data_IF_837142494248
#
_entry.id   IF_837142494248
#
_cell.length_a   1.000
_cell.length_b   1.000
_cell.length_c   1.000
_cell.angle_alpha   90.00
_cell.angle_beta   90.00
_cell.angle_gamma   90.00
#
_symmetry.space_group_name_H-M   'P 1'
#
loop_
_entity.id
_entity.type
_entity.pdbx_description
1 polymer ?
#
# COMPACT_ATOMS: atom_id res chain seq x y z
N UNK A 1 49.40 8.93 11.61
CA UNK A 1 48.69 9.37 10.09
C UNK A 1 47.83 7.80 10.48
N UNK A 2 46.76 7.31 10.57
CA UNK A 2 46.36 6.22 10.87
C UNK A 2 44.57 5.95 10.32
N UNK A 3 44.39 5.98 9.12
CA UNK A 3 43.08 5.83 8.59
C UNK A 3 43.48 4.25 7.44
N UNK A 4 42.67 3.15 7.55
CA UNK A 4 42.54 1.77 7.51
C UNK A 4 41.04 1.42 6.07
N UNK A 5 41.24 1.42 4.73
CA UNK A 5 39.98 1.24 3.87
C UNK A 5 39.41 0.10 4.85
N UNK A 6 38.00 0.08 4.48
CA UNK A 6 37.33 -0.82 4.93
C UNK A 6 36.11 -0.96 3.94
N UNK A 7 35.93 -2.25 3.39
CA UNK A 7 34.74 -2.41 2.24
C UNK A 7 33.87 -2.48 3.00
N UNK A 8 32.28 -0.99 2.73
CA UNK A 8 30.93 -1.67 3.10
C UNK A 8 30.47 -2.45 1.92
N UNK A 9 29.55 -3.24 2.18
CA UNK A 9 28.52 -4.11 1.48
C UNK A 9 27.43 -3.50 1.39
N UNK A 10 26.50 -2.90 0.48
CA UNK A 10 25.35 -2.23 0.24
C UNK A 10 24.60 -3.47 0.98
N UNK A 11 23.54 -2.93 1.55
CA UNK A 11 22.91 -3.81 2.92
C UNK A 11 22.70 -3.57 4.43
N UNK A 12 24.00 -2.48 4.69
CA UNK A 12 24.46 -2.35 6.01
C UNK A 12 22.76 -1.23 6.30
N UNK A 13 22.10 -2.45 7.09
CA UNK A 13 21.28 -1.85 8.08
C UNK A 13 22.01 -0.77 9.63
N UNK A 14 22.10 0.62 8.85
CA UNK A 14 22.64 1.02 10.43
C UNK A 14 21.59 1.47 11.38
N UNK A 15 22.17 0.60 12.41
CA UNK A 15 20.78 1.15 13.56
C UNK A 15 20.78 1.91 13.91
N UNK A 16 20.41 2.92 13.17
CA UNK A 16 20.12 4.52 13.94
C UNK A 16 19.54 4.38 15.03
N UNK A 17 19.02 3.49 16.13
CA UNK A 17 18.44 3.29 17.05
C UNK A 17 20.02 3.89 18.19
N UNK A 18 20.99 3.74 17.98
CA UNK A 18 21.96 4.56 18.70
C UNK A 18 22.66 5.23 18.63
N UNK A 19 22.10 6.32 17.69
CA UNK A 19 22.55 7.53 16.85
C UNK A 19 22.43 8.78 18.15
N UNK A 20 23.78 9.42 18.36
CA UNK A 20 23.13 10.30 19.73
C UNK A 20 22.09 11.53 19.58
N UNK A 21 21.51 11.64 18.56
CA UNK A 21 20.21 12.29 18.20
C UNK A 21 18.72 11.58 18.61
N UNK A 22 19.23 10.20 17.75
CA UNK A 22 17.85 9.58 18.32
C UNK A 22 17.72 9.07 19.70
N UNK A 23 18.86 9.27 20.64
CA UNK A 23 18.91 8.63 22.09
C UNK A 23 18.66 10.09 22.82
N UNK A 24 19.29 11.46 22.38
CA UNK A 24 18.64 12.21 23.43
C UNK A 24 17.19 12.72 22.36
N UNK A 25 16.43 12.23 21.75
CA UNK A 25 14.89 12.43 21.47
C UNK A 25 14.61 11.28 21.80
N UNK A 26 14.35 10.48 22.38
CA UNK A 26 14.07 9.34 23.32
C UNK A 26 13.99 9.37 24.84
N UNK A 27 14.93 9.78 25.19
CA UNK A 27 15.20 10.79 26.63
C UNK A 27 13.91 11.80 26.86
N UNK A 28 13.55 12.30 25.83
CA UNK A 28 12.57 13.90 26.01
C UNK A 28 11.35 13.32 25.53
N UNK A 29 11.20 12.19 24.70
CA UNK A 29 9.82 11.37 24.58
C UNK A 29 9.68 10.78 25.16
N UNK A 30 10.35 9.89 26.58
CA UNK A 30 10.08 9.15 27.38
C UNK A 30 9.79 10.46 28.96
N UNK A 31 10.41 11.14 29.27
CA UNK A 31 9.77 12.30 29.77
C UNK A 31 8.51 12.84 29.75
N UNK A 32 8.43 13.11 28.15
CA UNK A 32 6.53 13.77 28.09
C UNK A 32 5.75 12.55 28.31
N UNK A 33 6.17 11.61 27.61
CA UNK A 33 5.13 10.24 28.03
C UNK A 33 4.82 9.86 29.45
N UNK A 34 5.75 10.13 30.39
CA UNK A 34 5.56 10.11 31.49
C UNK A 34 5.38 11.05 32.48
N UNK A 35 4.76 12.12 31.98
CA UNK A 35 4.16 13.92 32.11
C UNK A 35 2.94 13.14 32.04
N UNK A 36 2.35 12.45 30.63
CA UNK A 36 1.28 11.89 30.14
C UNK A 36 0.33 11.30 30.98
N UNK A 37 1.59 10.29 31.12
CA UNK A 37 0.90 9.18 31.98
C UNK A 37 0.24 9.37 33.36
N UNK A 38 0.77 10.47 34.02
CA UNK A 38 0.02 10.69 35.10
C UNK A 38 -1.49 11.56 34.99
N UNK A 39 -1.77 11.56 33.83
CA UNK A 39 -3.43 12.24 33.20
C UNK A 39 -3.95 11.39 32.58
N UNK A 40 -3.28 10.02 32.19
CA UNK A 40 -3.95 8.80 31.77
C UNK A 40 -4.65 7.83 32.70
N UNK A 41 -5.83 7.01 32.38
CA UNK A 41 -6.54 5.79 32.72
C UNK A 41 -5.33 4.65 33.03
N UNK A 42 -5.71 4.19 34.76
CA UNK A 42 -5.26 2.83 34.74
C UNK A 42 -6.36 1.59 35.03
N UNK A 43 -6.09 0.51 34.09
CA UNK A 43 -6.95 -0.48 34.33
C UNK A 43 -6.69 -1.62 34.82
N UNK A 44 -7.17 -2.40 36.17
CA UNK A 44 -7.20 -3.14 36.65
C UNK A 44 -7.86 -4.64 36.40
N UNK A 45 -7.84 -5.22 37.26
CA UNK A 45 -8.15 -6.89 37.03
C UNK A 45 -7.82 -7.73 36.05
N UNK A 46 -7.74 -9.20 35.90
CA UNK A 46 -7.21 -10.03 35.00
C UNK A 46 -7.75 -9.75 33.48
N UNK A 47 -8.75 -8.73 33.29
CA UNK A 47 -9.40 -8.70 31.69
C UNK A 47 -9.52 -7.25 31.20
N UNK A 48 -8.72 -6.62 32.45
CA UNK A 48 -8.47 -5.13 31.59
C UNK A 48 -9.74 -4.49 32.02
N UNK A 49 -11.41 -4.81 32.73
CA UNK A 49 -12.37 -3.81 32.58
C UNK A 49 -12.61 -2.87 33.47
N UNK A 50 -12.22 -2.49 34.50
CA UNK A 50 -12.34 -1.73 35.64
C UNK A 50 -11.05 -0.73 35.17
N UNK A 51 -11.94 0.48 34.50
CA UNK A 51 -11.13 1.73 34.60
C UNK A 51 -10.96 2.30 35.86
N UNK A 52 -9.46 2.94 35.94
CA UNK A 52 -10.13 3.90 37.35
C UNK A 52 -9.14 4.90 36.69
N UNK A 53 -9.71 6.01 36.56
CA UNK A 53 -9.06 7.47 36.26
C UNK A 53 -8.06 8.30 37.66
N UNK A 54 -6.89 8.94 36.88
CA UNK A 54 -6.38 9.63 38.15
C UNK A 54 -7.06 11.11 38.58
N UNK A 55 -6.45 11.34 39.65
CA UNK A 55 -7.24 12.48 40.46
C UNK A 55 -6.52 14.17 39.48
N UNK A 56 -7.44 14.63 38.88
CA UNK A 56 -6.93 15.43 37.85
C UNK A 56 -7.31 16.98 38.91
N UNK A 57 -6.72 17.96 38.55
CA UNK A 57 -6.60 19.52 38.90
C UNK A 57 -8.12 20.00 38.01
N UNK A 58 -8.17 21.31 38.38
CA UNK A 58 -9.41 22.26 37.63
C UNK A 58 -9.14 22.68 36.38
N UNK A 59 -7.50 22.52 35.73
CA UNK A 59 -7.19 22.78 34.76
C UNK A 59 -6.39 21.79 34.02
N UNK A 60 -6.87 20.39 34.24
CA UNK A 60 -6.22 19.49 34.00
C UNK A 60 -7.05 18.14 33.17
N UNK A 61 -6.92 17.65 31.83
CA UNK A 61 -8.13 16.78 31.17
C UNK A 61 -7.53 15.42 30.95
N UNK A 62 -8.97 14.43 31.12
CA UNK A 62 -8.32 13.31 31.19
C UNK A 62 -7.47 12.71 29.63
N UNK A 63 -6.30 12.66 29.50
CA UNK A 63 -5.51 11.75 28.21
C UNK A 63 -5.71 10.49 28.42
N UNK A 64 -6.63 10.29 26.92
CA UNK A 64 -6.75 8.82 26.10
C UNK A 64 -5.76 8.83 25.56
N UNK A 65 -4.68 7.17 25.97
CA UNK A 65 -3.59 6.77 24.98
C UNK A 65 -4.95 6.17 23.67
N UNK A 66 -4.57 6.59 22.46
CA UNK A 66 -4.82 5.99 21.27
C UNK A 66 -3.90 5.06 20.92
N UNK A 67 -4.18 3.54 20.96
CA UNK A 67 -3.59 2.39 21.06
C UNK A 67 -3.06 2.38 19.04
N UNK A 68 -2.46 1.12 19.72
CA UNK A 68 -2.21 0.94 18.06
C UNK A 68 -3.56 1.11 16.65
N UNK A 69 -4.66 0.66 17.45
CA UNK A 69 -5.80 0.72 16.66
C UNK A 69 -6.12 -0.72 15.81
N UNK A 70 -7.28 -0.85 15.60
CA UNK A 70 -7.21 -1.94 14.18
C UNK A 70 -7.38 -1.31 13.22
N UNK A 71 -6.37 -2.51 12.54
CA UNK A 71 -6.74 -2.03 11.02
C UNK A 71 -7.65 -2.51 10.07
N UNK A 72 -7.93 -2.00 9.23
CA UNK A 72 -9.54 -2.55 8.74
C UNK A 72 -9.04 -2.56 6.70
N UNK A 73 -8.86 -3.71 6.35
CA UNK A 73 -8.67 -3.52 4.47
C UNK A 73 -10.05 -3.78 4.06
N UNK A 74 -10.11 -2.97 3.09
CA UNK A 74 -11.90 -3.01 1.88
C UNK A 74 -10.44 -3.17 0.42
N UNK A 75 -11.12 -4.26 0.05
CA UNK A 75 -10.71 -4.72 -0.89
C UNK A 75 -12.06 -4.66 -2.04
N UNK A 76 -12.10 -3.87 -3.18
CA UNK A 76 -13.40 -3.41 -3.97
C UNK A 76 -12.65 -3.55 -5.66
N UNK A 77 -13.90 -4.05 -7.00
CA UNK A 77 -14.14 -4.00 -7.86
C UNK A 77 -14.45 -2.65 -8.56
N UNK A 78 -13.92 -1.82 -9.39
CA UNK A 78 -14.68 -0.77 -10.07
C UNK A 78 -14.67 -1.31 -11.55
N UNK A 79 -15.45 -0.64 -11.93
CA UNK A 79 -15.93 -0.68 -13.44
C UNK A 79 -16.28 0.48 -13.87
N UNK A 80 -15.85 0.87 -14.95
CA UNK A 80 -16.32 2.19 -15.58
C UNK A 80 -17.32 2.49 -16.08
N UNK A 81 -18.25 1.33 -16.63
CA UNK A 81 -19.76 1.75 -16.56
C UNK A 81 -20.65 1.73 -15.60
N UNK A 82 -20.42 1.02 -14.65
CA UNK A 82 -21.27 0.87 -13.62
C UNK A 82 -20.76 1.79 -11.87
N UNK A 83 -19.28 1.74 -12.05
CA UNK A 83 -18.93 2.18 -10.80
C UNK A 83 -18.29 0.74 -9.83
N UNK A 84 -18.73 0.60 -8.76
CA UNK A 84 -18.95 -0.60 -8.21
C UNK A 84 -19.19 -1.46 -8.64
N UNK A 85 -18.50 -2.73 -8.80
CA UNK A 85 -19.11 -4.07 -8.96
C UNK A 85 -19.68 -4.58 -8.49
N UNK A 86 -21.43 -4.38 -8.61
CA UNK A 86 -21.78 -4.95 -7.65
C UNK A 86 -23.90 -5.21 -8.60
N UNK A 87 -24.54 -6.16 -7.89
CA UNK A 87 -25.89 -6.14 -8.62
C UNK A 87 -26.41 -5.02 -8.97
N UNK A 88 -27.54 -4.63 -10.10
CA UNK A 88 -28.32 -3.74 -9.59
C UNK A 88 -29.25 -4.29 -8.97
N UNK A 89 -30.52 -3.43 -8.30
CA UNK A 89 -31.66 -3.26 -7.55
C UNK A 89 -32.69 -4.27 -8.04
N UNK A 90 -32.79 -4.21 -9.18
CA UNK A 90 -33.74 -5.56 -10.22
C UNK A 90 -33.02 -6.61 -9.81
N UNK A 91 -31.71 -7.12 -10.26
CA UNK A 91 -31.24 -8.06 -9.94
C UNK A 91 -30.87 -8.91 -8.62
N UNK A 92 -31.07 -7.79 -7.72
CA UNK A 92 -30.80 -7.93 -6.24
C UNK A 92 -32.47 -8.94 -5.54
N UNK A 93 -33.25 -8.26 -6.34
CA UNK A 93 -34.70 -8.63 -5.99
C UNK A 93 -34.92 -9.81 -6.70
N UNK A 94 -34.29 -10.50 -7.77
CA UNK A 94 -34.51 -11.78 -8.49
C UNK A 94 -33.80 -13.20 -8.04
N UNK A 95 -34.11 -14.29 -8.44
CA UNK A 95 -33.92 -15.33 -8.42
C UNK A 95 -32.33 -15.64 -8.03
N UNK A 96 -31.80 -15.12 -9.23
CA UNK A 96 -30.23 -15.07 -9.53
C UNK A 96 -29.52 -14.45 -8.31
N UNK A 97 -30.05 -13.55 -7.24
CA UNK A 97 -29.33 -13.17 -6.05
C UNK A 97 -29.10 -13.95 -5.12
N UNK A 98 -30.13 -15.36 -5.02
CA UNK A 98 -30.36 -16.26 -4.28
C UNK A 98 -28.67 -16.89 -4.14
N UNK A 99 -28.13 -17.35 -5.09
CA UNK A 99 -26.75 -18.08 -5.50
C UNK A 99 -25.35 -17.29 -5.31
N UNK A 100 -25.50 -15.59 -5.49
CA UNK A 100 -24.44 -15.10 -5.83
C UNK A 100 -24.45 -13.50 -5.36
N UNK A 101 -23.12 -13.62 -4.61
CA UNK A 101 -22.80 -12.53 -3.68
C UNK A 101 -23.38 -10.99 -4.13
N UNK A 102 -24.28 -9.75 -3.68
CA UNK A 102 -24.38 -8.75 -3.93
C UNK A 102 -23.11 -7.76 -4.29
N UNK A 103 -22.41 -7.53 -4.14
CA UNK A 103 -21.16 -6.68 -4.23
C UNK A 103 -19.81 -7.70 -4.25
N UNK A 104 -19.32 -6.96 -5.19
CA UNK A 104 -17.67 -7.55 -5.39
C UNK A 104 -16.54 -7.75 -4.48
N UNK A 105 -17.23 -7.11 -3.27
CA UNK A 105 -16.01 -6.51 -2.00
C UNK A 105 -16.15 -7.11 -0.67
N UNK A 106 -14.65 -7.23 -0.37
CA UNK A 106 -14.43 -8.34 0.84
C UNK A 106 -13.59 -6.81 1.73
N UNK A 107 -14.49 -7.32 3.00
CA UNK A 107 -14.12 -6.41 4.18
C UNK A 107 -13.08 -7.34 5.35
N UNK A 108 -11.82 -7.20 5.59
CA UNK A 108 -11.68 -7.81 6.81
C UNK A 108 -10.55 -7.35 7.67
N UNK A 109 -10.42 -7.49 9.19
CA UNK A 109 -9.52 -6.92 10.04
C UNK A 109 -7.95 -7.75 9.80
N UNK A 110 -7.08 -7.26 9.21
CA UNK A 110 -6.06 -7.61 8.85
C UNK A 110 -4.59 -8.06 9.87
N UNK A 111 -4.10 -9.22 10.04
CA UNK A 111 -3.51 -9.35 11.33
C UNK A 111 -3.16 -11.03 11.80
N UNK A 112 -1.81 -11.04 11.92
CA UNK A 112 -1.54 -12.66 12.62
C UNK A 112 -2.61 -13.28 13.63
N UNK A 113 -3.21 -12.46 14.49
CA UNK A 113 -4.22 -12.75 15.62
C UNK A 113 -5.86 -12.40 14.98
N UNK A 114 -6.06 -11.98 13.75
CA UNK A 114 -6.76 -11.47 13.34
C UNK A 114 -7.14 -12.57 11.97
N UNK A 115 -8.11 -11.40 10.34
CA UNK A 115 -8.52 -12.41 9.60
C UNK A 115 -7.26 -12.79 8.76
N UNK A 116 -6.35 -12.94 9.30
CA UNK A 116 -4.99 -12.98 8.44
C UNK A 116 -4.25 -11.53 7.63
N UNK A 117 -3.16 -11.80 6.72
CA UNK A 117 -3.04 -10.49 5.92
C UNK A 117 -3.65 -10.82 4.88
N UNK A 118 -3.65 -9.58 4.20
CA UNK A 118 -4.24 -9.77 2.67
C UNK A 118 -3.49 -10.50 1.47
N UNK A 119 -3.47 -11.52 1.20
CA UNK A 119 -3.13 -12.20 0.38
C UNK A 119 -3.47 -12.76 -1.19
N UNK A 120 -2.95 -13.12 -2.33
CA UNK A 120 -3.10 -13.67 -3.37
C UNK A 120 -4.23 -14.49 -3.20
N UNK A 121 -4.49 -15.77 -2.41
CA UNK A 121 -5.23 -17.13 -2.28
C UNK A 121 -6.85 -16.23 -1.70
N UNK A 122 -7.04 -14.85 -0.84
CA UNK A 122 -8.16 -14.26 -0.54
C UNK A 122 -8.28 -13.47 -2.04
N UNK A 123 -7.64 -12.77 -2.79
CA UNK A 123 -7.99 -12.17 -4.05
C UNK A 123 -8.24 -13.36 -4.78
N UNK A 124 -7.85 -14.17 -4.79
CA UNK A 124 -8.87 -15.63 -6.05
C UNK A 124 -10.12 -15.89 -5.47
N UNK A 125 -9.81 -16.01 -4.50
CA UNK A 125 -10.97 -16.69 -3.64
C UNK A 125 -12.23 -15.53 -4.24
N UNK A 126 -11.97 -14.10 -3.79
CA UNK A 126 -13.20 -13.04 -3.80
C UNK A 126 -13.13 -12.65 -5.59
N UNK A 127 -12.02 -12.99 -6.46
CA UNK A 127 -12.42 -13.44 -7.79
C UNK A 127 -13.74 -14.08 -8.31
N UNK A 128 -13.70 -15.44 -7.57
CA UNK A 128 -13.78 -16.41 -8.20
C UNK A 128 -15.67 -16.51 -7.64
N UNK A 129 -15.52 -16.19 -6.41
CA UNK A 129 -16.82 -16.05 -5.45
C UNK A 129 -17.57 -15.03 -5.69
N UNK A 130 -16.89 -13.73 -5.49
CA UNK A 130 -17.93 -12.59 -5.88
C UNK A 130 -17.87 -12.17 -7.28
N UNK A 131 -16.58 -11.99 -7.75
CA UNK A 131 -16.36 -10.69 -8.97
C UNK A 131 -16.60 -11.65 -10.33
N UNK A 132 -17.10 -12.75 -10.40
CA UNK A 132 -16.66 -13.62 -11.69
C UNK A 132 -18.38 -13.67 -11.86
N UNK A 133 -18.94 -14.15 -10.75
CA UNK A 133 -20.42 -14.00 -10.36
C UNK A 133 -21.31 -13.10 -10.92
N UNK A 134 -20.70 -12.02 -10.28
CA UNK A 134 -21.62 -10.46 -10.29
C UNK A 134 -21.26 -9.70 -11.53
N UNK A 135 -20.18 -10.46 -12.10
CA UNK A 135 -19.66 -9.72 -13.76
C UNK A 135 -21.09 -10.32 -14.87
N UNK A 136 -20.87 -11.81 -14.51
CA UNK A 136 -21.49 -12.50 -15.58
C UNK A 136 -23.14 -12.67 -15.38
N UNK A 137 -23.76 -12.27 -14.34
CA UNK A 137 -25.19 -11.55 -14.06
C UNK A 137 -25.38 -10.46 -14.81
N UNK A 138 -24.20 -8.89 -14.36
CA UNK A 138 -24.23 -7.81 -14.56
C UNK A 138 -24.33 -7.83 -16.70
N UNK A 139 -23.38 -8.57 -16.74
CA UNK A 139 -22.96 -8.44 -18.19
C UNK A 139 -23.09 -9.57 -19.46
N UNK A 140 -24.53 -9.77 -19.71
CA UNK A 140 -24.97 -10.94 -20.77
C UNK A 140 -23.63 -10.59 -21.65
N UNK A 141 -23.01 -11.85 -21.88
CA UNK A 141 -22.19 -12.07 -23.53
C UNK A 141 -21.26 -10.91 -23.26
N UNK A 142 -20.63 -10.26 -22.20
CA UNK A 142 -19.37 -9.62 -21.86
C UNK A 142 -18.42 -10.28 -21.75
N UNK A 143 -16.91 -10.21 -21.82
CA UNK A 143 -15.62 -10.75 -21.17
C UNK A 143 -14.74 -9.88 -20.23
N UNK A 144 -14.39 -10.13 -19.34
CA UNK A 144 -14.00 -9.41 -18.09
C UNK A 144 -12.42 -8.83 -18.05
N UNK A 145 -12.40 -8.27 -18.73
CA UNK A 145 -10.84 -7.61 -18.56
C UNK A 145 -10.44 -7.17 -17.28
N UNK A 146 -9.26 -7.60 -16.38
CA UNK A 146 -8.86 -7.65 -15.05
C UNK A 146 -7.63 -6.98 -14.99
N UNK A 147 -7.13 -5.83 -15.05
CA UNK A 147 -6.21 -4.59 -15.02
C UNK A 147 -5.47 -4.52 -14.18
N UNK A 148 -4.27 -5.25 -13.35
CA UNK A 148 -3.72 -5.22 -12.15
C UNK A 148 -2.26 -4.83 -12.29
N UNK A 149 -1.54 -3.40 -11.80
CA UNK A 149 -0.65 -2.70 -12.41
C UNK A 149 0.16 -2.78 -10.26
N UNK A 150 1.36 -3.34 -10.96
CA UNK A 150 2.46 -3.55 -9.91
C UNK A 150 1.82 -3.70 -8.08
N UNK A 151 0.47 -4.36 -7.82
CA UNK A 151 0.20 -5.06 -6.68
C UNK A 151 0.59 -6.37 -6.68
N UNK A 152 1.93 -6.66 -5.66
CA UNK A 152 2.64 -7.91 -4.92
C UNK A 152 1.72 -9.32 -5.18
N UNK A 153 0.24 -8.48 -5.05
CA UNK A 153 -0.43 -10.15 -5.25
C UNK A 153 -0.28 -10.70 -6.21
N UNK A 154 -0.85 -10.03 -7.45
CA UNK A 154 -0.15 -10.33 -8.95
C UNK A 154 1.12 -10.75 -9.30
N UNK A 155 1.90 -10.49 -8.37
CA UNK A 155 3.57 -11.14 -8.77
C UNK A 155 3.70 -12.48 -7.62
N UNK A 156 2.55 -13.23 -7.43
CA UNK A 156 2.16 -14.21 -6.95
C UNK A 156 1.99 -15.19 -7.82
N UNK A 157 3.01 -16.06 -7.79
CA UNK A 157 2.76 -17.32 -8.97
C UNK A 157 1.60 -18.47 -7.91
N UNK A 158 1.90 -19.33 -8.51
CA UNK A 158 1.07 -20.32 -8.30
C UNK A 158 1.17 -21.29 -7.16
N UNK A 159 0.75 -22.06 -6.16
CA UNK A 159 1.90 -22.93 -5.37
C UNK A 159 2.68 -23.94 -5.83
N UNK A 160 3.05 -24.24 -7.21
CA UNK A 160 3.81 -24.96 -7.54
C UNK A 160 4.28 -24.60 -8.55
N UNK A 161 4.23 -23.43 -8.86
CA UNK A 161 4.96 -22.68 -9.83
C UNK A 161 6.57 -22.77 -9.82
N UNK A 162 7.22 -23.01 -10.91
CA UNK A 162 9.08 -22.39 -10.53
C UNK A 162 9.15 -20.78 -10.24
N UNK A 163 9.63 -21.17 -9.51
CA UNK A 163 10.26 -19.61 -9.04
C UNK A 163 11.61 -20.01 -8.09
N UNK A 164 12.42 -19.32 -8.89
CA UNK A 164 13.72 -19.50 -8.55
C UNK A 164 14.52 -19.08 -7.11
N UNK A 165 13.62 -18.06 -6.41
CA UNK A 165 14.20 -17.70 -5.42
C UNK A 165 13.52 -18.40 -4.32
N UNK A 166 12.63 -19.43 -4.53
CA UNK A 166 12.04 -20.31 -3.71
C UNK A 166 12.72 -21.81 -3.79
N UNK A 167 13.59 -21.97 -4.74
CA UNK A 167 14.77 -23.03 -4.61
C UNK A 167 15.52 -23.11 -3.44
N UNK A 168 15.99 -23.74 -2.71
CA UNK A 168 17.12 -24.01 -2.00
C UNK A 168 18.32 -23.43 -2.78
N UNK A 169 19.20 -22.74 -2.79
CA UNK A 169 20.39 -22.63 -3.42
C UNK A 169 21.61 -23.37 -2.39
N UNK A 170 21.14 -24.02 -1.35
CA UNK A 170 22.21 -24.72 -0.68
C UNK A 170 21.56 -26.09 -0.54
N UNK A 171 22.65 -27.12 0.01
CA UNK A 171 21.90 -28.58 0.24
C UNK A 171 21.51 -28.46 1.49
N UNK A 172 20.03 -28.70 2.43
CA UNK A 172 19.24 -28.40 3.15
C UNK A 172 18.26 -27.73 3.00
N UNK A 173 17.43 -28.57 4.02
CA UNK A 173 16.13 -27.22 4.52
C UNK A 173 14.82 -27.97 3.76
N UNK A 174 13.69 -27.66 4.21
CA UNK A 174 12.34 -27.72 3.72
C UNK A 174 11.79 -27.33 2.32
N UNK A 175 12.26 -28.39 0.71
CA UNK A 175 11.90 -27.60 -0.62
C UNK A 175 10.57 -27.49 -0.71
N UNK A 176 10.21 -26.25 -1.52
CA UNK A 176 9.15 -25.89 -1.96
C UNK A 176 8.15 -26.74 -3.02
N UNK A 177 7.21 -27.26 -3.03
CA UNK A 177 6.63 -28.31 -4.19
C UNK A 177 6.58 -26.99 -5.37
N UNK A 178 6.97 -27.92 -6.27
CA UNK A 178 7.32 -26.99 -7.52
C UNK A 178 6.71 -28.02 -8.73
N UNK A 179 6.67 -27.52 -9.88
CA UNK A 179 5.63 -28.90 -11.53
C UNK A 179 7.12 -29.04 -11.64
N UNK A 180 7.13 -29.93 -12.40
CA UNK A 180 8.50 -30.81 -13.25
C UNK A 180 9.01 -29.54 -14.50
N UNK A 181 10.28 -29.46 -14.78
CA UNK A 181 10.49 -28.96 -16.00
C UNK A 181 11.80 -29.17 -16.50
N UNK A 182 12.47 -29.12 -17.96
CA UNK A 182 13.33 -29.16 -18.74
C UNK A 182 14.42 -28.49 -18.94
N UNK A 183 15.65 -28.43 -18.39
CA UNK A 183 17.06 -27.53 -18.72
C UNK A 183 17.90 -28.46 -19.40
N UNK A 184 18.38 -27.50 -20.50
CA UNK A 184 19.60 -28.12 -21.07
C UNK A 184 20.95 -27.59 -20.61
N UNK A 185 21.22 -28.67 -19.99
CA UNK A 185 22.44 -29.63 -20.20
C UNK A 185 23.64 -28.48 -20.04
N UNK A 186 23.70 -27.24 -19.53
CA UNK A 186 25.05 -26.41 -18.87
C UNK A 186 24.35 -24.95 -18.10
N UNK A 187 25.98 -25.12 -17.35
CA UNK A 187 25.71 -24.05 -15.80
C UNK A 187 26.43 -22.95 -15.99
N UNK A 188 25.94 -21.84 -16.09
CA UNK A 188 26.56 -20.87 -16.20
C UNK A 188 26.81 -19.54 -14.91
N UNK A 189 27.71 -19.16 -14.52
CA UNK A 189 28.44 -17.95 -13.66
C UNK A 189 28.58 -16.58 -14.42
N UNK A 190 28.44 -15.26 -14.01
CA UNK A 190 28.29 -14.16 -14.44
C UNK A 190 28.76 -13.38 -13.65
N UNK A 191 29.98 -12.86 -13.14
CA UNK A 191 30.22 -12.07 -12.38
C UNK A 191 31.20 -10.69 -12.91
N UNK A 192 31.16 -9.66 -12.31
CA UNK A 192 32.24 -8.45 -12.43
C UNK A 192 31.70 -6.94 -13.21
N UNK A 193 31.36 -5.25 -12.06
CA UNK A 193 31.98 -4.40 -12.66
C UNK A 193 31.51 -3.54 -14.03
N UNK A 194 30.95 -2.62 -13.94
CA UNK A 194 30.77 -1.36 -13.49
C UNK A 194 29.64 -0.01 -14.00
N UNK A 195 29.47 0.76 -13.21
CA UNK A 195 29.07 2.01 -13.73
C UNK A 195 28.59 2.75 -12.46
N UNK A 196 29.42 3.99 -12.67
CA UNK A 196 28.97 5.39 -11.37
C UNK A 196 27.78 6.16 -11.49
N UNK A 197 27.24 6.39 -10.16
CA UNK A 197 26.71 7.46 -10.62
C UNK A 197 26.88 7.93 -8.98
N UNK A 198 27.06 9.48 -8.31
CA UNK A 198 27.37 10.14 -6.41
C UNK A 198 25.87 11.20 -7.13
N UNK A 199 25.03 11.02 -6.01
CA UNK A 199 24.28 12.47 -5.42
C UNK A 199 23.67 12.14 -4.21
N UNK A 200 23.90 12.35 -3.15
CA UNK A 200 23.34 12.57 -1.50
C UNK A 200 24.15 13.68 -0.83
N UNK A 201 24.89 14.93 -1.35
CA UNK A 201 24.93 15.66 -0.07
C UNK A 201 23.90 16.98 0.07
N UNK A 202 22.77 16.91 -0.66
CA UNK A 202 21.75 18.04 -0.23
C UNK A 202 20.89 17.54 0.86
N UNK A 203 20.36 16.30 1.07
CA UNK A 203 19.25 15.69 2.00
C UNK A 203 19.60 16.13 3.20
N UNK A 204 21.31 15.50 3.54
CA UNK A 204 21.59 15.56 5.26
C UNK A 204 21.56 16.50 5.47
N UNK A 205 21.83 17.83 5.17
CA UNK A 205 22.45 19.46 5.35
C UNK A 205 20.97 20.06 5.75
N UNK A 206 19.74 19.78 5.22
CA UNK A 206 18.59 20.15 5.24
C UNK A 206 17.76 19.16 5.95
N UNK A 207 18.03 18.25 6.18
CA UNK A 207 17.76 17.54 7.33
C UNK A 207 17.98 17.95 9.05
N UNK A 208 19.15 18.51 8.77
CA UNK A 208 19.71 18.83 10.39
C UNK A 208 19.09 20.40 10.16
N UNK A 209 18.36 21.44 9.48
CA UNK A 209 18.14 22.26 9.72
C UNK A 209 17.26 22.73 11.02
N UNK A 210 17.30 24.10 11.74
CA UNK A 210 16.46 23.87 13.08
C UNK A 210 14.85 24.17 12.55
N UNK A 211 14.45 24.51 11.47
CA UNK A 211 12.92 24.85 11.18
C UNK A 211 12.61 23.24 10.70
N UNK A 212 13.29 22.42 9.85
CA UNK A 212 13.05 21.02 9.79
C UNK A 212 12.86 20.14 10.49
N UNK A 213 13.46 20.09 12.00
CA UNK A 213 13.28 19.79 13.08
C UNK A 213 12.20 19.97 13.87
N UNK A 214 11.80 21.38 13.99
CA UNK A 214 10.24 21.73 14.20
C UNK A 214 8.85 21.60 13.73
N UNK A 215 9.15 21.37 12.06
CA UNK A 215 8.02 20.88 11.50
C UNK A 215 7.08 19.64 11.71
N UNK A 216 6.04 20.02 12.67
CA UNK A 216 5.01 19.00 13.21
C UNK A 216 4.76 17.80 11.48
N UNK A 217 4.80 16.85 11.95
CA UNK A 217 4.32 16.12 10.63
C UNK A 217 2.40 15.93 10.57
N UNK A 218 2.59 15.96 8.91
CA UNK A 218 1.47 15.74 8.70
C UNK A 218 0.21 15.31 9.53
N UNK A 219 0.72 13.68 10.05
CA UNK A 219 -0.13 13.20 10.67
C UNK A 219 -0.41 13.61 12.00
N UNK A 220 0.70 14.52 12.98
CA UNK A 220 0.16 15.54 14.21
C UNK A 220 -0.25 16.58 14.01
N UNK A 221 -0.42 17.40 12.57
CA UNK A 221 -1.23 18.69 12.27
C UNK A 221 -2.64 17.78 11.89
N UNK A 222 -2.83 17.08 11.46
CA UNK A 222 -4.40 16.34 11.40
C UNK A 222 -5.31 16.07 12.79
N UNK A 223 -4.14 14.97 13.25
CA UNK A 223 -4.77 14.48 14.37
C UNK A 223 -5.06 16.08 15.61
N UNK A 224 -4.22 16.99 15.96
CA UNK A 224 -4.58 18.11 16.23
C UNK A 224 -5.75 18.86 15.79
N UNK A 225 -6.12 18.88 14.83
CA UNK A 225 -7.23 19.36 13.86
C UNK A 225 -8.76 18.78 13.85
N UNK A 226 -8.50 17.24 14.28
CA UNK A 226 -10.04 16.57 14.58
C UNK A 226 -10.26 15.55 15.15
N UNK A 227 -11.13 15.76 15.76
CA UNK A 227 -12.29 14.77 17.00
C UNK A 227 -11.93 13.05 16.05
N UNK A 228 -11.43 11.76 16.64
CA UNK A 228 -12.22 10.46 15.70
C UNK A 228 -11.90 9.53 17.18
N UNK A 229 -12.77 9.10 17.03
CA UNK A 229 -13.00 7.61 17.58
C UNK A 229 -14.15 6.82 17.23
N UNK A 230 -13.84 5.38 16.88
CA UNK A 230 -14.77 4.77 16.13
C UNK A 230 -15.67 4.55 15.01
N UNK A 231 -15.21 6.02 14.21
CA UNK A 231 -16.30 5.62 12.88
C UNK A 231 -15.82 4.93 11.23
N UNK A 232 -14.25 4.46 11.96
CA UNK A 232 -13.46 4.11 10.42
C UNK A 232 -14.50 3.04 9.70
N UNK A 233 -15.06 1.99 10.53
CA UNK A 233 -15.98 0.92 9.54
C UNK A 233 -16.81 0.90 8.83
N UNK A 234 -17.71 2.53 9.78
CA UNK A 234 -19.09 2.49 8.74
C UNK A 234 -17.91 4.07 7.85
N UNK A 235 -17.02 4.84 8.36
CA UNK A 235 -17.10 5.79 6.91
C UNK A 235 -16.10 5.33 6.05
N UNK A 236 -15.43 4.45 6.09
CA UNK A 236 -14.90 3.98 4.61
C UNK A 236 -15.66 3.24 3.86
N UNK A 237 -16.76 2.48 3.78
CA UNK A 237 -17.83 2.15 3.33
C UNK A 237 -18.59 3.12 2.29
N UNK A 238 -19.05 4.23 3.32
CA UNK A 238 -19.72 5.47 3.11
C UNK A 238 -19.01 6.08 1.74
N UNK A 239 -17.15 6.79 2.45
CA UNK A 239 -16.53 7.46 1.08
C UNK A 239 -16.33 6.41 0.13
N UNK A 240 -16.25 5.12 -0.17
CA UNK A 240 -16.31 4.52 -0.92
C UNK A 240 -17.01 4.91 -1.99
N UNK A 241 -18.85 5.21 -1.43
CA UNK A 241 -19.87 5.12 -2.35
C UNK A 241 -19.89 6.65 -2.50
N UNK A 242 -19.43 7.65 -2.28
CA UNK A 242 -19.60 8.68 -2.49
C UNK A 242 -18.24 8.88 -3.73
N UNK A 243 -17.09 7.88 -4.22
CA UNK A 243 -16.98 7.88 -5.78
C UNK A 243 -17.54 7.85 -6.66
N UNK A 244 -17.34 9.35 -7.22
CA UNK A 244 -18.27 9.60 -8.51
C UNK A 244 -17.77 8.29 -9.49
N UNK A 245 -18.64 7.72 -10.42
CA UNK A 245 -18.47 7.41 -11.86
C UNK A 245 -17.41 7.69 -12.87
N UNK A 246 -17.72 9.50 -12.66
CA UNK A 246 -16.78 10.70 -13.19
C UNK A 246 -15.32 10.12 -12.78
N UNK A 247 -15.06 10.13 -11.56
CA UNK A 247 -13.40 9.83 -11.29
C UNK A 247 -12.95 8.25 -11.56
N UNK A 248 -14.10 7.32 -11.79
CA UNK A 248 -13.65 6.21 -12.01
C UNK A 248 -12.88 6.00 -13.27
N UNK A 249 -14.12 7.23 -14.28
CA UNK A 249 -13.94 7.29 -15.69
C UNK A 249 -12.32 8.14 -15.64
N UNK A 250 -12.46 9.18 -15.18
CA UNK A 250 -10.79 9.73 -15.26
C UNK A 250 -10.18 9.16 -15.08
N UNK A 251 -9.79 7.74 -14.07
CA UNK A 251 -8.95 7.18 -13.91
C UNK A 251 -8.48 5.87 -14.63
N UNK A 252 -9.40 5.52 -15.00
CA UNK A 252 -9.44 4.76 -17.11
C UNK A 252 -8.79 5.42 -18.05
N UNK A 253 -9.32 6.63 -17.98
CA UNK A 253 -8.41 7.71 -19.41
C UNK A 253 -7.16 7.98 -18.70
N UNK A 254 -6.84 7.84 -17.21
CA UNK A 254 -5.54 8.29 -16.72
C UNK A 254 -4.50 7.15 -17.84
N UNK A 255 -4.94 6.01 -16.88
CA UNK A 255 -4.17 4.73 -17.34
C UNK A 255 -4.17 4.39 -18.93
N UNK A 256 -5.30 4.69 -19.88
CA UNK A 256 -5.29 4.67 -21.37
C UNK A 256 -4.07 5.60 -21.73
N UNK A 257 -4.08 6.70 -21.41
CA UNK A 257 -2.85 7.86 -21.98
C UNK A 257 -1.43 7.06 -21.50
N UNK A 258 -1.23 6.17 -19.94
CA UNK A 258 -0.50 5.86 -19.82
C UNK A 258 0.13 5.00 -20.84
N UNK A 259 -0.95 3.85 -21.41
CA UNK A 259 -0.65 2.96 -21.61
C UNK A 259 -0.42 3.44 -23.16
N UNK A 260 -0.83 4.52 -23.87
CA UNK A 260 -0.87 5.40 -25.01
C UNK A 260 1.18 5.81 -24.83
N UNK A 261 1.13 6.28 -24.14
CA UNK A 261 2.35 7.10 -23.76
C UNK A 261 3.70 5.87 -24.27
N UNK A 262 3.48 4.52 -23.35
CA UNK A 262 4.53 3.76 -23.41
C UNK A 262 4.37 2.92 -25.07
N UNK A 263 2.90 2.88 -25.36
CA UNK A 263 3.36 2.34 -27.00
C UNK A 263 3.87 3.05 -27.95
N UNK A 264 3.94 4.60 -27.11
CA UNK A 264 5.10 5.45 -28.48
C UNK A 264 6.28 5.42 -27.98
N UNK A 265 6.50 4.06 -26.99
CA UNK A 265 7.83 3.95 -26.78
C UNK A 265 8.57 5.21 -25.68
N UNK A 266 7.49 5.75 -25.01
CA UNK A 266 8.43 7.29 -23.86
C UNK A 266 8.90 6.05 -22.31
N UNK A 267 9.68 6.62 -22.05
CA UNK A 267 10.22 6.24 -20.54
C UNK A 267 8.86 6.77 -19.55
N UNK A 268 9.17 6.20 -18.10
CA UNK A 268 8.68 6.81 -17.13
C UNK A 268 8.46 8.26 -17.18
N UNK A 269 9.79 8.55 -16.71
CA UNK A 269 9.59 10.49 -16.82
C UNK A 269 9.23 11.53 -18.19
N UNK A 270 8.81 10.53 -19.11
CA UNK A 270 8.62 11.14 -20.30
C UNK A 270 7.20 10.70 -20.03
N UNK A 271 6.12 9.97 -19.84
CA UNK A 271 5.20 9.27 -20.00
C UNK A 271 4.12 10.46 -18.96
N UNK A 272 5.06 10.23 -17.76
CA UNK A 272 4.24 11.33 -17.02
C UNK A 272 3.91 12.23 -17.21
N UNK A 273 5.11 13.59 -17.60
CA UNK A 273 4.85 14.77 -18.34
C UNK A 273 3.75 14.58 -19.74
N UNK A 274 3.97 13.40 -20.56
CA UNK A 274 3.30 13.41 -21.56
C UNK A 274 1.71 13.36 -21.28
N UNK A 275 1.48 12.47 -19.66
CA UNK A 275 -0.24 12.70 -19.51
C UNK A 275 -0.21 14.20 -18.66
N UNK A 276 0.63 14.13 -18.08
CA UNK A 276 0.27 15.66 -17.50
C UNK A 276 -0.28 16.51 -18.70
N UNK A 277 0.73 17.33 -19.43
CA UNK A 277 0.27 18.08 -20.49
C UNK A 277 -0.86 17.72 -21.63
N UNK A 278 -1.27 16.19 -21.70
CA UNK A 278 -2.53 16.23 -22.39
C UNK A 278 -3.83 15.60 -21.84
N UNK A 279 -3.71 15.96 -20.68
CA UNK A 279 -4.82 15.64 -19.53
C UNK A 279 -6.15 16.22 -19.67
N UNK A 280 -6.18 16.76 -20.92
CA UNK A 280 -7.60 16.98 -21.39
C UNK A 280 -8.07 16.20 -22.94
N UNK A 281 -6.93 16.07 -23.22
CA UNK A 281 -6.99 14.82 -24.41
C UNK A 281 -7.38 13.30 -24.03
N UNK A 282 -8.00 12.83 -24.95
CA UNK A 282 -7.84 11.15 -25.02
C UNK A 282 -6.86 10.42 -25.44
N UNK A 283 -5.89 11.03 -26.29
CA UNK A 283 -4.71 9.69 -26.65
C UNK A 283 -3.57 11.09 -26.36
N UNK A 284 -2.33 11.13 -26.61
CA UNK A 284 -1.24 11.69 -26.70
C UNK A 284 -1.09 11.88 -28.28
N UNK A 285 -0.57 13.11 -28.81
CA UNK A 285 -0.28 13.11 -29.86
C UNK A 285 1.07 12.37 -30.77
N UNK A 286 1.06 11.87 -31.85
CA UNK A 286 1.65 11.23 -32.64
C UNK A 286 3.17 11.38 -32.93
N UNK A 287 3.25 12.83 -32.54
CA UNK A 287 4.92 13.69 -32.52
C UNK A 287 5.40 14.45 -31.11
N UNK A 288 4.74 13.88 -30.38
CA UNK A 288 5.20 13.78 -28.95
C UNK A 288 6.64 13.34 -28.67
N UNK A 289 6.91 12.72 -29.31
CA UNK A 289 8.55 12.31 -29.42
C UNK A 289 9.38 13.69 -29.69
N UNK A 290 9.40 14.45 -30.47
CA UNK A 290 9.68 15.83 -30.70
C UNK A 290 9.27 16.73 -30.12
N UNK A 291 8.00 16.86 -29.61
CA UNK A 291 8.05 17.27 -28.17
C UNK A 291 8.88 17.49 -26.91
N UNK A 292 9.48 16.31 -26.85
CA UNK A 292 9.89 15.68 -25.53
C UNK A 292 11.59 15.98 -26.22
N UNK A 293 12.17 15.55 -27.40
CA UNK A 293 13.29 16.07 -27.59
C UNK A 293 13.67 17.72 -27.48
N UNK A 294 13.07 18.46 -27.04
CA UNK A 294 13.04 19.91 -26.46
C UNK A 294 13.18 19.80 -25.31
N UNK A 295 13.21 19.08 -24.46
CA UNK A 295 12.49 19.25 -22.99
C UNK A 295 13.25 18.49 -22.17
N UNK A 296 13.52 16.98 -22.65
CA UNK A 296 14.88 16.38 -22.04
C UNK A 296 15.61 15.68 -22.83
#
# INVERSE_FOLDING_TARGET
MGFEFKQFKKGVYIDGYKRPDIIAYRSKFLEQMASYKKLMPKFEDNNLEIQINPDLQENEHLHILKGRGKSIHVNNFLCETIGRLQLSEEQKLSEVSNNIPHEAKVTMNPGTNNDSWWNIELLVQQIVNHTIPIFEATYHKAVAVFAFDNSTSHGAFNSDALIANCMNVRSGGKQSKMRNTIFNGLKGFCKNKDSTDNQYYMQYILENQPDFFTQKCMIQEVIEDKDYKNRLQQVVPIALDHIFLLEIRAFARKSFRYMDAYRKGLNVKQAEYAVKKYKRYRVIPNNILQDILTKF
#
